data_IF_922919859615
#
_entry.id   IF_922919859615
#
_cell.length_a   1.000
_cell.length_b   1.000
_cell.length_c   1.000
_cell.angle_alpha   90.00
_cell.angle_beta   90.00
_cell.angle_gamma   90.00
#
_symmetry.space_group_name_H-M   'P 1'
#
loop_
_entity.id
_entity.type
_entity.pdbx_description
1 polymer ?
#
# COMPACT_ATOMS: atom_id res chain seq x y z
N UNK A 1 17.96 -12.31 0.41
CA UNK A 1 17.74 -10.51 0.38
C UNK A 1 17.62 -10.63 -0.75
N UNK A 2 16.30 -9.82 -1.31
CA UNK A 2 15.82 -9.24 -2.45
C UNK A 2 16.99 -8.04 -2.56
N UNK A 3 17.17 -8.07 -4.02
CA UNK A 3 17.71 -7.20 -4.93
C UNK A 3 16.72 -5.73 -5.07
N UNK A 4 17.40 -4.64 -4.63
CA UNK A 4 16.72 -2.90 -4.62
C UNK A 4 16.02 -2.89 -5.58
N UNK A 5 16.19 -3.03 -6.67
CA UNK A 5 14.90 -2.97 -7.66
C UNK A 5 13.81 -3.44 -7.50
N UNK A 6 13.99 -4.58 -7.33
CA UNK A 6 12.73 -6.33 -6.89
C UNK A 6 11.86 -5.00 -5.56
N UNK A 7 13.17 -4.93 -4.66
CA UNK A 7 12.39 -4.01 -3.65
C UNK A 7 11.08 -2.91 -3.95
N UNK A 8 11.96 -1.80 -4.76
CA UNK A 8 10.84 -0.91 -5.68
C UNK A 8 9.63 -1.04 -6.02
N UNK A 9 9.85 -1.87 -7.12
CA UNK A 9 8.85 -2.37 -7.55
C UNK A 9 7.77 -3.46 -6.86
N UNK A 10 8.13 -3.76 -5.87
CA UNK A 10 7.12 -4.16 -4.38
C UNK A 10 6.78 -3.31 -3.68
N UNK A 11 7.46 -2.10 -3.64
CA UNK A 11 6.95 -1.28 -2.33
C UNK A 11 5.62 -0.27 -3.48
N UNK A 12 5.77 0.29 -4.64
CA UNK A 12 5.12 0.87 -5.77
C UNK A 12 4.10 -0.09 -5.99
N UNK A 13 4.02 -1.55 -5.89
CA UNK A 13 2.34 -2.58 -6.11
C UNK A 13 2.22 -2.72 -4.63
N UNK A 14 2.80 -1.96 -3.49
CA UNK A 14 1.77 -2.04 -2.65
C UNK A 14 1.21 -0.71 -2.17
N UNK A 15 1.78 0.10 -2.79
CA UNK A 15 1.18 1.88 -2.92
C UNK A 15 0.11 1.45 -3.58
N UNK A 16 -0.12 0.81 -4.95
CA UNK A 16 -1.19 1.07 -6.07
C UNK A 16 -2.13 -0.09 -5.61
N UNK A 17 -1.76 -0.97 -4.79
CA UNK A 17 -2.81 -2.00 -3.85
C UNK A 17 -4.10 -1.15 -3.08
N UNK A 18 -2.78 -0.48 -2.04
CA UNK A 18 -3.50 0.90 -1.06
C UNK A 18 -4.38 1.36 -1.75
N UNK A 19 -3.83 1.89 -3.10
CA UNK A 19 -4.89 3.50 -3.47
C UNK A 19 -5.62 2.92 -4.03
N UNK A 20 -5.95 1.61 -4.94
CA UNK A 20 -7.00 0.89 -4.55
C UNK A 20 -8.24 0.44 -4.76
N UNK A 21 -7.97 0.14 -3.31
CA UNK A 21 -8.56 -0.29 -1.96
C UNK A 21 -9.14 1.10 -1.41
N UNK A 22 -8.37 2.57 -1.28
CA UNK A 22 -9.51 3.48 -1.01
C UNK A 22 -10.26 4.40 -1.96
N UNK A 23 -10.15 3.77 -3.13
CA UNK A 23 -10.67 4.60 -4.75
C UNK A 23 -12.20 3.39 -3.94
N UNK A 24 -11.73 2.00 -4.56
CA UNK A 24 -12.86 1.15 -4.58
C UNK A 24 -13.97 1.39 -2.81
N UNK A 25 -13.19 1.79 -2.11
CA UNK A 25 -14.13 2.19 -0.73
C UNK A 25 -14.85 3.57 -1.20
N UNK A 26 -14.27 4.50 -1.45
CA UNK A 26 -14.76 5.92 -1.69
C UNK A 26 -16.35 5.93 -2.89
N UNK A 27 -16.04 4.60 -3.84
CA UNK A 27 -16.89 4.09 -4.79
C UNK A 27 -18.32 3.47 -4.61
N UNK A 28 -18.29 3.03 -2.88
CA UNK A 28 -18.83 1.78 -2.56
C UNK A 28 -18.69 0.57 -3.01
N UNK A 29 -17.57 0.23 -3.31
CA UNK A 29 -17.52 -1.14 -4.71
C UNK A 29 -16.68 -1.72 -3.27
N UNK A 30 -17.45 -2.71 -2.27
CA UNK A 30 -16.57 -3.23 -0.91
C UNK A 30 -16.26 -4.50 -1.12
N UNK A 31 -16.58 -5.34 -2.43
CA UNK A 31 -16.06 -6.18 -3.44
C UNK A 31 -14.35 -6.32 -3.48
N UNK A 32 -14.28 -4.64 -4.56
CA UNK A 32 -13.27 -4.70 -5.23
C UNK A 32 -12.31 -4.28 -4.03
N UNK A 33 -12.54 -3.10 -3.24
CA UNK A 33 -12.00 -2.81 -1.47
C UNK A 33 -11.28 -4.16 -0.77
N UNK A 34 -12.16 -5.00 -0.41
CA UNK A 34 -11.78 -6.16 0.35
C UNK A 34 -11.09 -7.51 -0.29
N UNK A 35 -11.21 -7.06 -1.87
CA UNK A 35 -10.15 -7.82 -2.55
C UNK A 35 -9.01 -7.56 -2.53
N UNK A 36 -8.51 -5.86 -2.67
CA UNK A 36 -7.21 -5.66 -2.56
C UNK A 36 -6.99 -5.36 -1.28
N UNK A 37 -7.91 -5.52 0.00
CA UNK A 37 -7.14 -5.16 1.42
C UNK A 37 -6.43 -7.13 1.33
N UNK A 38 -7.22 -7.98 0.62
CA UNK A 38 -7.04 -9.49 0.92
C UNK A 38 -5.62 -9.55 -0.02
N UNK A 39 -5.02 -8.97 -1.21
CA UNK A 39 -4.18 -9.22 -1.74
C UNK A 39 -2.78 -8.28 -0.78
N UNK A 40 -3.12 -7.47 -0.60
CA UNK A 40 -1.69 -6.74 0.67
C UNK A 40 -1.53 -7.71 1.56
N UNK A 41 -2.54 -8.46 2.18
CA UNK A 41 -2.69 -9.37 3.94
C UNK A 41 -1.59 -10.64 3.12
N UNK A 42 -2.21 -10.83 1.59
CA UNK A 42 -1.23 -12.12 1.32
C UNK A 42 0.27 -11.56 0.95
N UNK A 43 0.49 -10.35 0.53
CA UNK A 43 1.88 -9.96 0.29
C UNK A 43 2.71 -9.75 1.48
N UNK A 44 1.58 -9.02 2.74
CA UNK A 44 2.32 -9.34 3.96
C UNK A 44 3.29 -10.90 4.39
N UNK A 45 2.33 -11.41 4.61
CA UNK A 45 2.69 -13.15 4.57
C UNK A 45 3.29 -13.60 3.73
N UNK A 46 3.80 -13.19 2.30
CA UNK A 46 4.97 -13.41 1.41
C UNK A 46 6.35 -12.97 1.33
N UNK A 47 5.88 -11.74 2.40
CA UNK A 47 7.77 -11.24 3.02
C UNK A 47 8.36 -11.31 4.07
N UNK A 48 7.06 -12.08 4.84
CA UNK A 48 7.56 -12.66 6.19
C UNK A 48 8.96 -13.59 6.46
N UNK A 49 9.89 -12.99 6.61
CA UNK A 49 11.26 -13.46 6.81
C UNK A 49 12.12 -13.36 5.64
N UNK A 50 11.46 -12.78 4.73
CA UNK A 50 12.44 -12.19 3.57
C UNK A 50 12.85 -10.97 3.35
N UNK A 51 11.92 -10.08 3.98
CA UNK A 51 12.08 -8.51 3.70
C UNK A 51 11.03 -7.98 4.76
N UNK A 52 11.46 -7.72 6.06
CA UNK A 52 10.59 -6.93 7.06
C UNK A 52 10.56 -5.49 6.64
N UNK A 53 11.11 -4.78 5.64
CA UNK A 53 10.94 -3.14 5.27
C UNK A 53 9.54 -3.91 4.44
N UNK A 54 9.55 -4.69 3.89
CA UNK A 54 8.30 -4.52 2.93
C UNK A 54 7.21 -5.21 3.74
N UNK A 55 7.80 -5.99 4.55
CA UNK A 55 6.43 -6.24 5.73
C UNK A 55 5.60 -4.96 6.38
N UNK A 56 6.38 -4.15 6.66
CA UNK A 56 5.71 -3.04 7.24
C UNK A 56 5.30 -2.03 6.41
N UNK A 57 5.71 -1.87 5.19
CA UNK A 57 5.45 -0.95 4.36
C UNK A 57 4.23 -1.17 4.09
N UNK A 58 3.34 -2.89 3.71
CA UNK A 58 2.11 -3.26 4.09
C UNK A 58 1.47 -3.12 4.96
N UNK A 59 1.64 -3.28 5.89
CA UNK A 59 1.09 -2.66 7.40
C UNK A 59 1.19 -1.63 7.53
N UNK A 60 1.79 -0.32 7.44
CA UNK A 60 1.34 0.79 7.47
C UNK A 60 0.24 1.24 6.21
N UNK A 61 0.29 0.39 4.97
CA UNK A 61 -0.59 0.51 4.36
C UNK A 61 -1.83 0.61 4.59
N UNK A 62 -2.27 -1.05 5.23
CA UNK A 62 -3.40 -1.27 5.74
C UNK A 62 -3.82 -0.35 6.82
N UNK A 63 -2.71 0.28 7.81
CA UNK A 63 -3.34 1.35 8.60
C UNK A 63 -4.09 2.31 7.86
N UNK A 64 -3.16 2.84 7.01
CA UNK A 64 -3.87 3.65 6.16
C UNK A 64 -4.68 3.54 5.21
N UNK A 65 -5.41 2.40 5.42
CA UNK A 65 -6.37 2.17 4.01
C UNK A 65 -7.62 2.59 5.14
N UNK A 66 -7.47 1.36 6.26
CA UNK A 66 -8.78 1.47 7.50
C UNK A 66 -8.53 3.06 7.92
N UNK A 67 -7.70 3.82 7.92
CA UNK A 67 -7.63 5.43 8.39
C UNK A 67 -8.73 5.94 7.35
N UNK A 68 -8.64 6.03 6.13
CA UNK A 68 -9.67 6.94 5.18
C UNK A 68 -10.89 5.92 5.42
N UNK A 69 -10.72 4.78 5.34
CA UNK A 69 -12.58 4.25 5.73
C UNK A 69 -13.24 4.98 6.76
N UNK A 70 -12.37 5.09 7.79
CA UNK A 70 -13.05 5.22 8.81
C UNK A 70 -13.39 7.18 8.68
N UNK A 71 -12.54 7.99 8.49
CA UNK A 71 -12.36 9.56 8.25
C UNK A 71 -13.62 9.58 7.08
N UNK A 72 -14.07 8.68 6.47
CA UNK A 72 -15.24 9.37 5.35
C UNK A 72 -14.94 10.30 4.37
N UNK A 73 -13.59 10.21 3.71
CA UNK A 73 -12.82 11.05 2.62
C UNK A 73 -12.13 12.23 3.37
N UNK A 74 -10.65 12.50 2.97
CA UNK A 74 -10.15 13.44 1.67
C UNK A 74 -9.13 13.29 1.23
N UNK A 75 -7.60 12.52 1.86
CA UNK A 75 -6.72 12.54 1.76
C UNK A 75 -5.81 11.47 1.51
N UNK A 76 -6.21 10.09 0.94
CA UNK A 76 -5.15 9.43 0.84
C UNK A 76 -4.34 9.52 -0.64
N UNK A 77 -5.14 10.05 -1.74
CA UNK A 77 -4.13 10.72 -2.57
C UNK A 77 -2.39 11.59 -2.22
N UNK A 78 -3.24 12.52 -1.44
CA UNK A 78 -1.64 13.17 -1.07
C UNK A 78 -1.25 12.17 -0.19
N UNK A 79 -1.18 11.17 0.64
CA UNK A 79 -0.13 10.41 1.23
C UNK A 79 0.39 9.77 0.28
N UNK A 80 -0.20 8.76 -0.56
CA UNK A 80 0.56 8.17 -1.60
C UNK A 80 1.32 8.75 -2.60
N UNK A 81 0.88 10.37 -3.40
CA UNK A 81 1.96 11.45 -3.85
C UNK A 81 3.04 11.26 -2.59
N UNK A 82 2.73 11.75 -1.76
CA UNK A 82 4.14 11.95 -0.32
C UNK A 82 4.91 10.64 -0.70
N UNK A 83 4.65 9.28 -0.87
CA UNK A 83 5.35 8.02 -0.81
C UNK A 83 5.90 8.06 -1.86
N UNK A 84 5.24 7.63 -3.01
CA UNK A 84 5.94 7.90 -4.64
C UNK A 84 6.98 8.84 -4.44
N UNK A 85 6.81 10.04 -3.99
CA UNK A 85 7.95 11.38 -4.09
C UNK A 85 9.01 11.25 -3.49
N UNK A 86 8.75 10.23 -2.12
CA UNK A 86 10.23 10.01 -1.12
C UNK A 86 10.34 9.07 -1.90
N UNK A 87 10.43 7.64 -2.43
CA UNK A 87 10.76 6.40 -3.26
C UNK A 87 11.53 7.40 -4.59
N UNK A 88 11.45 8.56 -4.90
CA UNK A 88 11.93 9.03 -6.06
C UNK A 88 13.08 9.69 -5.73
N UNK A 89 13.53 10.50 -4.73
CA UNK A 89 14.45 11.12 -3.28
C UNK A 89 15.26 10.07 -3.53
N UNK A 90 15.42 8.83 -2.89
CA UNK A 90 15.97 8.11 -2.39
C UNK A 90 16.94 7.45 -3.70
N UNK A 91 16.69 7.66 -4.73
CA UNK A 91 17.25 7.33 -6.34
C UNK A 91 17.60 8.55 -7.01
N UNK A 92 18.24 9.47 -6.26
CA UNK A 92 18.81 10.12 -6.82
C UNK A 92 19.93 10.14 -5.55
#
# INVERSE_FOLDING_TARGET
MINEQVRKLKQSSICELAERACLAWAERNFNDHHFYCAKLIGMKSAFVGVDCQLVNDVRDSLDRVDEFCASGAKDFHAWAVGQACNVLKVAA
#
